data_IF_509688521991
#
_entry.id   IF_509688521991
#
_cell.length_a   1.000
_cell.length_b   1.000
_cell.length_c   1.000
_cell.angle_alpha   90.00
_cell.angle_beta   90.00
_cell.angle_gamma   90.00
#
_symmetry.space_group_name_H-M   'P 1'
#
loop_
_entity.id
_entity.type
_entity.pdbx_description
1 polymer ?
#
# COMPACT_ATOMS: atom_id res chain seq x y z
N UNK A 1 -11.08 -4.16 9.23
CA UNK A 1 -11.40 -3.29 7.37
C UNK A 1 -10.85 -4.46 6.99
N UNK A 2 -12.10 -4.98 5.59
CA UNK A 2 -11.47 -5.78 4.17
C UNK A 2 -10.63 -4.64 3.37
N UNK A 3 -9.81 -5.44 2.69
CA UNK A 3 -9.06 -4.46 1.69
C UNK A 3 -8.54 -5.19 0.54
N UNK A 4 -9.02 -4.99 -0.56
CA UNK A 4 -9.36 -5.80 -1.35
C UNK A 4 -8.98 -5.29 -2.98
N UNK A 5 -7.90 -6.10 -4.17
CA UNK A 5 -7.72 -5.53 -5.08
C UNK A 5 -8.60 -5.75 -6.03
N UNK A 6 -9.86 -6.27 -5.72
CA UNK A 6 -11.10 -6.66 -6.33
C UNK A 6 -12.09 -5.29 -6.58
N UNK A 7 -13.31 -4.89 -6.91
CA UNK A 7 -14.04 -3.92 -6.71
C UNK A 7 -15.36 -4.06 -6.43
N UNK A 8 -15.66 -5.35 -6.10
CA UNK A 8 -16.79 -5.55 -5.33
C UNK A 8 -16.19 -6.92 -4.12
N UNK A 9 -16.59 -7.21 -3.11
CA UNK A 9 -16.67 -8.20 -1.95
C UNK A 9 -18.37 -8.76 -2.08
N UNK A 10 -18.04 -10.28 -2.51
CA UNK A 10 -18.75 -11.49 -2.66
C UNK A 10 -20.10 -11.12 -1.39
N UNK A 11 -21.23 -11.31 -1.53
CA UNK A 11 -21.99 -11.19 -0.55
C UNK A 11 -21.99 -10.03 0.30
N UNK A 12 -21.96 -9.18 -0.15
CA UNK A 12 -22.12 -7.63 0.20
C UNK A 12 -22.47 -6.54 -0.88
N UNK A 13 -23.07 -5.84 -0.91
CA UNK A 13 -23.87 -4.56 -1.07
C UNK A 13 -22.47 -3.67 -0.50
N UNK A 14 -21.92 -3.07 -1.68
CA UNK A 14 -20.92 -1.80 -1.31
C UNK A 14 -21.60 -0.22 -1.64
N UNK A 15 -21.63 0.46 -0.90
CA UNK A 15 -22.04 1.87 -0.73
C UNK A 15 -20.48 2.73 -0.82
N UNK A 16 -20.05 3.72 -1.94
CA UNK A 16 -18.92 4.53 -1.70
C UNK A 16 -19.00 5.40 -0.90
N UNK A 17 -18.09 5.10 0.13
CA UNK A 17 -17.18 6.91 0.64
C UNK A 17 -16.54 7.91 0.04
N UNK A 18 -15.78 7.27 -0.17
CA UNK A 18 -14.39 8.85 -0.92
C UNK A 18 -13.05 7.71 -1.54
N UNK A 19 -12.41 8.43 -2.16
CA UNK A 19 -10.81 7.70 -2.39
C UNK A 19 -10.22 8.00 -1.27
N UNK A 20 -9.02 7.17 -0.51
CA UNK A 20 -8.27 7.54 0.31
C UNK A 20 -6.94 6.48 -0.29
N UNK A 21 -6.16 7.31 0.30
CA UNK A 21 -4.57 7.39 -0.09
C UNK A 21 -3.84 7.10 1.18
N UNK A 22 -2.35 6.66 1.43
CA UNK A 22 -1.50 6.63 2.31
C UNK A 22 -0.15 6.20 1.12
N UNK A 23 0.54 7.27 1.37
CA UNK A 23 2.17 7.15 0.76
C UNK A 23 2.99 7.21 1.76
N UNK A 24 3.64 6.83 1.68
CA UNK A 24 5.73 6.75 2.05
C UNK A 24 6.49 7.45 1.52
N UNK A 25 7.83 7.81 1.56
CA UNK A 25 8.63 8.34 0.86
C UNK A 25 10.50 7.56 1.11
N UNK A 26 10.80 6.51 0.50
CA UNK A 26 11.99 6.18 1.04
C UNK A 26 13.30 7.12 0.34
N UNK A 27 14.47 7.41 1.04
CA UNK A 27 15.60 7.58 0.72
C UNK A 27 16.66 6.69 0.47
N UNK A 28 17.64 6.80 -1.20
CA UNK A 28 17.98 6.23 -1.72
C UNK A 28 19.49 5.64 -0.32
N UNK A 29 19.77 6.83 0.43
CA UNK A 29 20.95 6.64 1.44
C UNK A 29 20.17 5.46 2.60
N UNK A 30 18.96 5.19 2.73
CA UNK A 30 18.24 3.75 3.22
C UNK A 30 18.79 2.73 2.12
N UNK A 31 19.20 3.17 1.47
CA UNK A 31 19.26 1.51 0.41
C UNK A 31 21.30 1.24 0.62
N UNK A 32 21.79 2.53 0.91
CA UNK A 32 23.05 2.56 0.87
C UNK A 32 23.47 1.41 1.95
N UNK A 33 23.12 1.58 3.24
CA UNK A 33 23.44 0.83 4.42
C UNK A 33 23.19 -0.67 3.26
N UNK A 34 21.92 -1.01 3.16
CA UNK A 34 21.51 -2.15 2.35
C UNK A 34 22.56 -2.48 1.24
N UNK A 35 22.99 -1.39 0.34
CA UNK A 35 23.88 -1.77 -0.80
C UNK A 35 25.32 -2.01 0.18
N UNK A 36 25.44 -1.84 0.90
CA UNK A 36 27.12 -2.29 1.92
C UNK A 36 26.92 -3.33 2.19
N UNK A 37 25.59 -4.44 2.91
CA UNK A 37 25.80 -5.38 2.48
C UNK A 37 25.27 -6.18 1.75
N UNK A 38 25.00 -5.80 0.09
CA UNK A 38 24.82 -6.41 -1.03
C UNK A 38 26.02 -7.16 -1.89
N UNK A 39 27.18 -7.23 -0.91
CA UNK A 39 28.34 -8.18 -1.37
C UNK A 39 28.22 -9.11 -1.77
N UNK A 40 26.98 -9.78 -1.81
CA UNK A 40 26.49 -11.48 -1.20
C UNK A 40 25.78 -11.55 -3.32
N UNK A 41 25.40 -10.16 -4.03
CA UNK A 41 25.12 -10.80 -5.22
C UNK A 41 25.78 -11.77 -6.39
N UNK A 42 25.60 -12.61 -6.27
CA UNK A 42 25.42 -14.03 -7.66
C UNK A 42 24.49 -14.30 -8.11
N UNK A 43 23.48 -13.76 -8.98
CA UNK A 43 22.63 -14.68 -9.23
C UNK A 43 21.00 -14.31 -8.75
N UNK A 44 20.99 -13.87 -7.84
CA UNK A 44 19.45 -13.94 -7.21
C UNK A 44 18.79 -12.75 -6.24
N UNK A 45 17.64 -12.57 -5.61
CA UNK A 45 17.57 -11.61 -4.93
C UNK A 45 17.94 -10.88 -4.64
N UNK A 46 17.57 -9.19 -4.63
CA UNK A 46 18.25 -7.99 -3.28
C UNK A 46 17.68 -7.53 -2.32
N UNK A 47 17.51 -9.10 -1.43
CA UNK A 47 17.23 -9.37 -0.29
C UNK A 47 16.82 -7.94 0.61
N UNK A 48 17.91 -7.67 1.08
CA UNK A 48 17.37 -6.01 1.53
C UNK A 48 16.82 -4.95 1.07
N UNK A 49 17.01 -5.02 -0.49
CA UNK A 49 15.71 -3.74 -0.80
C UNK A 49 14.50 -4.66 -1.07
N UNK A 50 14.14 -5.87 -0.97
CA UNK A 50 12.98 -6.62 -1.11
C UNK A 50 12.09 -6.54 -0.12
N UNK A 51 13.03 -6.26 1.44
CA UNK A 51 13.24 -5.92 3.08
C UNK A 51 12.12 -4.42 2.79
N UNK A 52 12.97 -3.21 2.49
CA UNK A 52 12.58 -2.38 2.24
C UNK A 52 11.38 -2.21 1.62
N UNK A 53 11.24 -3.11 0.89
CA UNK A 53 10.41 -2.69 -0.82
C UNK A 53 8.82 -3.04 0.47
N UNK A 54 8.87 -4.18 1.00
CA UNK A 54 7.98 -4.59 1.74
C UNK A 54 7.43 -3.51 3.08
N UNK A 55 8.94 -3.50 3.77
CA UNK A 55 8.07 -2.34 4.81
C UNK A 55 7.31 -1.24 4.23
N UNK A 56 7.72 -0.12 2.99
CA UNK A 56 7.23 0.47 2.53
C UNK A 56 5.46 0.47 2.17
N UNK A 57 5.47 -0.81 1.44
CA UNK A 57 4.01 -1.16 0.92
C UNK A 57 3.14 -1.54 2.68
N UNK A 58 3.85 -2.10 4.00
CA UNK A 58 3.15 -2.44 5.15
C UNK A 58 2.58 -0.90 5.51
N UNK A 59 3.70 0.09 5.47
CA UNK A 59 3.51 1.39 5.93
C UNK A 59 2.12 1.91 4.74
N UNK A 60 2.36 2.45 3.68
CA UNK A 60 1.47 2.98 2.62
C UNK A 60 0.18 2.29 3.11
N UNK A 61 0.27 1.04 2.92
CA UNK A 61 -1.00 0.53 3.27
C UNK A 61 -1.74 0.74 4.46
N UNK A 62 -0.70 0.20 5.99
CA UNK A 62 -1.70 0.81 7.12
C UNK A 62 -2.27 2.59 7.00
N UNK A 63 -1.27 3.64 6.47
CA UNK A 63 -1.67 4.88 6.41
C UNK A 63 -3.21 4.78 5.74
N UNK A 64 -2.90 4.15 4.47
CA UNK A 64 -4.51 4.28 3.54
C UNK A 64 -5.76 3.89 4.49
N UNK A 65 -5.21 2.91 5.13
CA UNK A 65 -6.47 1.96 6.46
C UNK A 65 -6.77 3.17 6.85
N UNK A 66 -5.89 3.84 7.73
CA UNK A 66 -6.04 4.90 8.20
C UNK A 66 -7.04 5.79 8.37
N UNK A 67 -6.66 6.05 6.40
CA UNK A 67 -7.59 7.49 6.42
C UNK A 67 -9.22 6.92 5.92
N UNK A 68 -9.48 5.22 5.27
CA UNK A 68 -10.45 4.97 5.65
C UNK A 68 -11.22 5.03 6.80
N UNK A 69 -10.60 4.12 7.79
CA UNK A 69 -11.27 4.37 9.39
C UNK A 69 -11.80 5.85 9.44
N UNK A 70 -10.89 7.08 8.82
CA UNK A 70 -11.58 8.32 9.26
C UNK A 70 -13.17 8.59 8.75
N UNK A 71 -13.06 8.61 7.57
CA UNK A 71 -14.51 8.03 7.13
C UNK A 71 -15.29 6.67 7.95
N UNK A 72 -15.03 6.14 8.68
CA UNK A 72 -16.58 5.10 9.07
C UNK A 72 -16.36 3.89 8.30
N UNK A 73 -15.18 4.01 6.88
CA UNK A 73 -15.61 2.53 6.75
C UNK A 73 -15.49 1.46 6.47
N UNK A 74 -16.03 0.33 6.63
CA UNK A 74 -15.80 -1.12 6.59
C UNK A 74 -15.17 -1.66 5.79
N UNK A 75 -13.94 -1.69 4.51
CA UNK A 75 -13.64 -1.50 3.94
C UNK A 75 -12.77 -0.71 2.48
N UNK A 76 -11.82 -0.84 2.04
CA UNK A 76 -11.04 -0.67 1.27
C UNK A 76 -11.00 -1.51 -0.14
N UNK A 77 -11.99 -1.05 -1.19
CA UNK A 77 -11.87 -1.80 -2.80
C UNK A 77 -10.69 -1.31 -3.81
N UNK A 78 -10.70 -2.17 -4.86
CA UNK A 78 -10.08 -1.66 -5.49
C UNK A 78 -8.60 -0.94 -5.58
N UNK A 79 -7.96 -1.60 -4.57
CA UNK A 79 -6.77 -1.07 -4.12
C UNK A 79 -5.82 -1.32 -5.23
N UNK A 80 -4.48 -0.15 -5.25
CA UNK A 80 -3.42 -0.31 -6.15
C UNK A 80 -2.33 0.61 -5.92
N UNK A 81 -1.30 0.17 -6.01
CA UNK A 81 -0.05 0.59 -5.16
C UNK A 81 0.80 1.32 -6.65
N UNK A 82 1.58 2.41 -6.48
CA UNK A 82 1.89 2.94 -7.36
C UNK A 82 3.50 4.02 -7.06
N UNK A 83 4.08 3.45 -7.64
CA UNK A 83 5.63 4.11 -7.18
C UNK A 83 6.13 5.43 -8.29
N UNK A 84 6.50 6.40 -7.38
CA UNK A 84 6.85 7.23 -8.49
C UNK A 84 8.64 8.18 -7.51
N UNK A 85 9.24 8.77 -8.53
CA UNK A 85 10.60 9.71 -8.37
C UNK A 85 9.89 10.84 -7.84
N UNK A 86 10.46 11.08 -6.70
CA UNK A 86 9.65 12.58 -6.04
C UNK A 86 10.82 13.53 -6.07
N UNK A 87 12.04 13.31 -6.18
CA UNK A 87 13.38 14.01 -6.09
C UNK A 87 14.73 13.02 -6.02
N UNK A 88 15.65 13.63 -6.37
CA UNK A 88 17.21 12.85 -6.47
C UNK A 88 17.30 12.10 -5.35
N UNK A 89 17.12 10.68 -5.71
CA UNK A 89 17.70 9.92 -4.79
C UNK A 89 16.17 9.68 -3.54
N UNK A 90 14.99 10.20 -3.84
CA UNK A 90 13.89 9.53 -2.99
C UNK A 90 12.92 8.90 -3.86
N UNK A 91 12.57 8.35 -3.43
CA UNK A 91 11.03 7.43 -4.45
C UNK A 91 10.06 7.31 -3.55
N UNK A 92 8.40 7.84 -3.52
CA UNK A 92 7.23 7.74 -2.95
C UNK A 92 6.92 6.30 -3.77
N UNK A 93 6.47 5.84 -2.54
CA UNK A 93 4.92 4.63 -2.66
C UNK A 93 3.76 5.09 -2.26
N UNK A 94 2.92 4.65 -3.19
CA UNK A 94 1.71 5.74 -2.54
C UNK A 94 0.55 3.76 -2.81
N UNK A 95 0.00 4.02 -1.96
CA UNK A 95 -1.44 2.76 -1.74
C UNK A 95 -2.44 4.00 -1.82
N UNK A 96 -3.41 3.48 -2.90
CA UNK A 96 -4.71 4.36 -3.02
C UNK A 96 -5.82 3.04 -3.39
N UNK A 97 -7.07 3.29 -3.34
CA UNK A 97 -8.42 2.62 -3.15
C UNK A 97 -9.70 3.83 -3.23
N UNK A 98 -10.65 2.89 -2.75
CA UNK A 98 -11.60 3.22 -2.76
C UNK A 98 -12.76 2.95 -1.32
N UNK A 99 -12.93 3.79 -0.40
CA UNK A 99 -13.36 3.42 1.28
C UNK A 99 -14.77 3.20 0.88
N UNK A 100 -15.36 2.25 1.34
CA UNK A 100 -16.57 1.89 1.47
C UNK A 100 -16.98 1.64 2.72
N UNK A 101 -18.81 1.30 2.90
CA UNK A 101 -19.35 0.66 3.29
C UNK A 101 -20.17 -0.34 3.08
N UNK A 102 -20.39 -1.71 3.79
CA UNK A 102 -20.67 -3.35 3.89
C UNK A 102 -22.24 -2.98 4.05
N UNK A 103 -23.66 -3.11 3.20
CA UNK A 103 -24.12 -4.19 3.47
C UNK A 103 -24.58 -5.47 3.16
N UNK A 104 -24.98 -5.75 3.94
CA UNK A 104 -25.39 -7.80 4.53
C UNK A 104 -26.35 -8.02 2.87
N UNK A 105 -26.21 -8.59 2.07
CA UNK A 105 -27.32 -9.21 0.99
C UNK A 105 -28.17 -10.30 1.72
N UNK A 106 -29.35 -10.02 2.38
CA UNK A 106 -29.88 -11.31 3.05
C UNK A 106 -30.55 -11.93 1.86
N UNK A 107 -30.21 -13.47 1.35
CA UNK A 107 -31.08 -13.89 0.70
C UNK A 107 -32.41 -15.22 1.00
#
# INVERSE_FOLDING_TARGET
MIVTTTENIQGYEVETLDIVFGNTVRAKHIGKDVVAGLKSIVGGELHGYSEMLADARAEAMSRMVDDAKRLDADAVVNVRFTTSQTMAGAAELLAYGTAVKLGKIIR
#
